data_IF_085587746402
#
_entry.id   IF_085587746402
#
_cell.length_a   1.000
_cell.length_b   1.000
_cell.length_c   1.000
_cell.angle_alpha   90.00
_cell.angle_beta   90.00
_cell.angle_gamma   90.00
#
_symmetry.space_group_name_H-M   'P 1'
#
loop_
_entity.id
_entity.type
_entity.pdbx_description
1 polymer ?
#
# COMPACT_ATOMS: atom_id res chain seq x y z
N UNK A 1 26.23 -1.83 36.01
CA UNK A 1 24.96 -1.97 35.80
C UNK A 1 24.71 -1.97 33.77
N UNK A 2 26.07 -1.44 33.20
CA UNK A 2 25.30 -1.28 31.86
C UNK A 2 25.26 -2.73 31.44
N UNK A 3 26.50 -4.01 31.96
CA UNK A 3 26.93 -5.34 31.21
C UNK A 3 25.48 -6.46 31.99
N UNK A 4 24.68 -5.35 33.25
CA UNK A 4 23.46 -6.79 33.47
C UNK A 4 22.22 -5.93 32.58
N UNK A 5 22.14 -5.01 32.07
CA UNK A 5 21.37 -4.09 31.49
C UNK A 5 21.76 -5.18 30.28
N UNK A 6 22.90 -5.36 29.40
CA UNK A 6 22.76 -6.10 27.93
C UNK A 6 22.91 -7.32 28.37
N UNK A 7 22.48 -7.99 29.24
CA UNK A 7 22.86 -9.55 29.25
C UNK A 7 21.45 -9.99 28.97
N UNK A 8 21.78 -11.62 28.38
CA UNK A 8 20.51 -12.33 28.41
C UNK A 8 19.58 -12.92 29.46
N UNK A 9 20.16 -12.43 30.42
CA UNK A 9 19.01 -12.45 31.81
C UNK A 9 18.00 -11.52 31.81
N UNK A 10 17.86 -10.53 31.37
CA UNK A 10 16.77 -9.51 30.79
C UNK A 10 16.13 -10.25 29.31
N UNK A 11 14.50 -9.98 30.27
CA UNK A 11 13.72 -10.73 28.91
C UNK A 11 13.68 -9.59 27.73
N UNK A 12 13.71 -9.78 26.74
CA UNK A 12 13.51 -8.73 25.34
C UNK A 12 11.93 -8.66 25.83
N UNK A 13 12.21 -6.95 26.13
CA UNK A 13 10.47 -6.08 25.88
C UNK A 13 10.14 -5.71 24.64
N UNK A 14 9.09 -6.01 24.09
CA UNK A 14 8.80 -5.44 22.87
C UNK A 14 7.16 -4.73 23.40
N UNK A 15 6.77 -3.78 23.43
CA UNK A 15 5.36 -2.94 23.86
C UNK A 15 4.10 -3.52 22.76
N UNK A 16 4.48 -3.83 21.96
CA UNK A 16 3.56 -4.00 21.08
C UNK A 16 3.19 -5.67 21.02
N UNK A 17 4.28 -6.89 21.16
CA UNK A 17 4.21 -8.19 21.69
C UNK A 17 3.26 -8.13 22.87
N UNK A 18 4.12 -7.45 23.85
CA UNK A 18 3.37 -7.31 25.65
C UNK A 18 2.24 -6.98 25.86
N UNK A 19 1.20 -6.37 24.72
CA UNK A 19 0.06 -5.70 24.06
C UNK A 19 -0.80 -6.94 23.77
N UNK A 20 -0.35 -7.98 22.73
CA UNK A 20 -0.89 -8.58 22.24
C UNK A 20 -0.59 -9.81 23.36
N UNK A 21 -0.06 -10.18 23.88
CA UNK A 21 0.35 -11.29 24.82
C UNK A 21 -1.18 -11.10 26.23
N UNK A 22 -1.49 -9.84 26.68
CA UNK A 22 -2.21 -9.45 27.73
C UNK A 22 -3.72 -8.87 27.22
N UNK A 23 -3.91 -9.57 26.09
CA UNK A 23 -5.53 -9.39 25.61
C UNK A 23 -6.22 -10.74 26.59
N UNK A 24 -7.28 -10.25 26.39
CA UNK A 24 -8.75 -11.21 27.43
C UNK A 24 -8.32 -12.04 26.20
N UNK A 25 -9.54 -13.34 26.38
CA UNK A 25 -9.79 -13.70 25.32
C UNK A 25 -10.87 -13.42 24.26
N UNK A 26 -11.03 -13.79 23.18
CA UNK A 26 -11.67 -12.77 22.39
C UNK A 26 -13.55 -13.45 22.81
N UNK A 27 -14.12 -12.50 22.98
CA UNK A 27 -15.20 -12.84 22.96
C UNK A 27 -16.86 -13.37 21.96
N UNK A 28 -16.09 -13.37 20.82
CA UNK A 28 -16.62 -14.50 19.49
C UNK A 28 -17.65 -13.62 18.65
N UNK A 29 -17.59 -11.94 18.92
CA UNK A 29 -18.28 -10.81 18.68
C UNK A 29 -17.22 -10.39 16.97
N UNK A 30 -18.01 -10.42 16.08
CA UNK A 30 -16.88 -9.36 15.13
C UNK A 30 -17.10 -7.82 15.41
N UNK A 31 -15.96 -7.79 15.26
CA UNK A 31 -15.50 -6.32 15.15
C UNK A 31 -14.62 -5.95 13.76
N UNK A 32 -14.44 -6.57 12.98
CA UNK A 32 -13.53 -5.89 11.91
C UNK A 32 -14.44 -5.50 11.12
N UNK A 33 -15.84 -6.46 10.94
CA UNK A 33 -16.14 -5.83 9.65
C UNK A 33 -17.00 -4.57 10.13
N UNK A 34 -17.87 -4.13 11.22
CA UNK A 34 -18.11 -2.87 11.74
C UNK A 34 -17.28 -1.74 11.57
N UNK A 35 -16.13 -2.16 12.19
CA UNK A 35 -14.94 -0.80 11.83
C UNK A 35 -14.35 -0.73 10.34
N UNK A 36 -14.48 -1.70 9.61
CA UNK A 36 -14.17 -1.44 8.23
C UNK A 36 -14.95 -0.68 7.50
N UNK A 37 -16.97 -1.13 7.74
CA UNK A 37 -18.01 -0.30 7.54
C UNK A 37 -18.15 0.95 8.05
N UNK A 38 -17.27 1.57 9.08
CA UNK A 38 -17.04 2.76 9.13
C UNK A 38 -16.57 3.67 8.07
N UNK A 39 -16.01 3.38 7.13
CA UNK A 39 -15.78 3.89 5.91
C UNK A 39 -16.22 3.37 4.39
N UNK A 40 -16.50 2.16 4.28
CA UNK A 40 -16.98 1.49 2.77
C UNK A 40 -17.41 0.03 3.20
N UNK A 41 -19.17 -0.10 2.94
CA UNK A 41 -19.38 -1.17 2.75
C UNK A 41 -19.41 -2.25 1.84
N UNK A 42 -18.13 -1.79 0.91
CA UNK A 42 -17.94 -2.92 -0.20
C UNK A 42 -17.18 -3.91 0.42
N UNK A 43 -17.47 -4.74 -0.44
CA UNK A 43 -17.23 -6.28 0.15
C UNK A 43 -15.63 -6.54 0.20
N UNK A 44 -15.21 -6.08 -1.11
CA UNK A 44 -13.73 -5.35 -1.28
C UNK A 44 -12.88 -5.46 -0.47
N UNK A 45 -13.20 -3.61 0.00
CA UNK A 45 -12.84 -3.18 0.92
C UNK A 45 -12.93 -3.86 1.96
N UNK A 46 -13.94 -4.40 2.82
CA UNK A 46 -13.91 -5.05 4.11
C UNK A 46 -12.92 -5.83 3.81
N UNK A 47 -12.87 -6.95 3.15
CA UNK A 47 -11.94 -8.41 3.22
C UNK A 47 -10.19 -7.80 3.16
N UNK A 48 -10.09 -6.61 2.03
CA UNK A 48 -9.01 -6.14 2.39
C UNK A 48 -8.37 -5.71 3.53
N UNK A 49 -8.83 -4.99 3.98
CA UNK A 49 -9.04 -3.87 5.57
C UNK A 49 -8.40 -5.02 6.51
N UNK A 50 -9.40 -6.18 6.54
CA UNK A 50 -9.80 -7.04 7.23
C UNK A 50 -7.85 -8.03 7.10
N UNK A 51 -7.95 -8.64 6.07
CA UNK A 51 -6.30 -9.01 5.82
C UNK A 51 -5.40 -8.04 6.24
N UNK A 52 -5.46 -6.69 6.31
CA UNK A 52 -3.84 -5.74 6.32
C UNK A 52 -4.45 -5.63 8.13
N UNK A 53 -5.12 -5.40 8.48
CA UNK A 53 -5.49 -5.91 10.09
C UNK A 53 -4.92 -6.94 10.42
N UNK A 54 -5.32 -8.19 9.99
CA UNK A 54 -4.23 -9.62 10.79
C UNK A 54 -2.89 -9.69 10.47
N UNK A 55 -2.68 -8.99 8.95
CA UNK A 55 -1.22 -8.84 9.10
C UNK A 55 -0.15 -7.78 9.77
N UNK A 56 -1.15 -6.97 10.46
CA UNK A 56 -0.43 -5.76 11.35
C UNK A 56 -0.71 -6.61 12.74
N UNK A 57 -1.41 -7.21 13.36
CA UNK A 57 -1.64 -7.63 14.45
C UNK A 57 -0.43 -8.71 14.63
N UNK A 58 -0.57 -9.60 13.83
CA UNK A 58 0.75 -11.17 13.19
C UNK A 58 2.25 -10.23 13.28
N UNK A 59 2.44 -9.21 12.72
CA UNK A 59 3.61 -8.49 13.07
C UNK A 59 3.87 -7.78 14.19
N UNK A 60 2.86 -7.76 15.21
CA UNK A 60 2.61 -7.47 16.49
C UNK A 60 3.33 -8.67 17.27
N UNK A 61 2.50 -9.61 17.19
CA UNK A 61 2.82 -10.68 17.97
C UNK A 61 4.19 -11.82 17.40
N UNK A 62 4.94 -10.87 16.22
CA UNK A 62 6.07 -11.41 15.72
C UNK A 62 5.80 -13.08 15.43
N UNK A 63 4.27 -12.85 14.84
CA UNK A 63 4.23 -14.26 14.15
C UNK A 63 4.74 -14.47 12.88
N UNK A 64 4.80 -15.86 12.54
CA UNK A 64 5.96 -16.13 11.26
C UNK A 64 4.66 -15.96 10.34
N UNK A 65 4.68 -15.25 9.25
CA UNK A 65 4.11 -14.91 8.29
C UNK A 65 4.90 -15.40 6.67
N UNK A 66 4.44 -15.56 5.50
CA UNK A 66 5.06 -15.62 4.25
C UNK A 66 5.26 -14.18 4.07
N UNK A 67 4.63 -13.14 4.07
CA UNK A 67 5.66 -12.22 3.42
C UNK A 67 5.06 -11.06 4.69
N UNK A 68 5.82 -9.67 4.48
CA UNK A 68 5.60 -8.98 5.46
C UNK A 68 3.87 -8.09 4.88
N UNK A 69 3.84 -7.29 6.22
CA UNK A 69 2.33 -6.46 5.54
C UNK A 69 2.50 -5.05 4.52
N UNK A 70 2.56 -5.82 3.52
CA UNK A 70 2.81 -4.88 2.21
C UNK A 70 1.88 -4.32 1.59
N UNK A 71 0.18 -4.58 2.15
CA UNK A 71 -0.99 -3.64 2.34
C UNK A 71 -0.67 -2.46 3.28
N UNK A 72 -1.55 -1.20 1.76
CA UNK A 72 -1.53 -0.01 2.65
C UNK A 72 -3.09 0.88 1.87
N UNK A 73 -3.85 0.23 3.12
CA UNK A 73 -5.21 1.22 3.23
C UNK A 73 -5.19 2.91 2.93
N UNK A 74 -5.60 3.12 1.60
CA UNK A 74 -5.23 5.10 1.40
C UNK A 74 -6.59 5.23 1.29
N UNK A 75 -6.97 6.17 1.93
CA UNK A 75 -8.49 6.92 2.26
C UNK A 75 -8.32 8.16 1.33
N UNK A 76 -8.94 7.98 0.68
CA UNK A 76 -9.13 9.47 -0.69
C UNK A 76 -10.07 9.88 -0.04
N UNK A 77 -10.02 11.60 -0.68
CA UNK A 77 -11.50 12.34 -0.75
C UNK A 77 -10.74 13.74 -0.92
N UNK A 78 -11.73 14.49 -1.93
CA UNK A 78 -11.45 15.37 -2.48
C UNK A 78 -12.07 16.82 -1.26
N UNK A 79 -12.99 16.41 -0.55
CA UNK A 79 -13.48 17.10 0.61
C UNK A 79 -12.57 16.75 1.77
N UNK A 80 -12.14 18.46 2.36
CA UNK A 80 -11.07 17.78 3.66
C UNK A 80 -12.33 17.80 5.05
N UNK A 81 -11.84 17.20 5.93
CA UNK A 81 -12.83 17.58 7.67
C UNK A 81 -13.49 16.13 7.61
N UNK A 82 -13.47 15.33 6.64
CA UNK A 82 -13.88 13.64 6.68
C UNK A 82 -13.40 12.99 7.58
N UNK A 83 -12.40 13.56 8.82
CA UNK A 83 -11.83 12.62 9.52
C UNK A 83 -10.80 10.93 9.44
N UNK A 84 -10.17 11.65 7.90
CA UNK A 84 -9.77 10.54 7.85
C UNK A 84 -8.15 9.91 8.41
N UNK A 85 -7.37 11.44 8.90
CA UNK A 85 -6.20 11.20 9.66
C UNK A 85 -6.75 10.78 10.73
N UNK A 86 -8.25 11.48 11.86
CA UNK A 86 -8.65 10.81 12.98
C UNK A 86 -9.04 9.50 13.18
N UNK A 87 -9.24 9.12 12.13
CA UNK A 87 -9.85 7.39 11.78
C UNK A 87 -8.59 6.44 12.41
N UNK A 88 -7.27 7.21 11.26
CA UNK A 88 -6.07 6.62 11.16
C UNK A 88 -5.65 6.07 12.41
N UNK A 89 -5.64 7.59 13.43
CA UNK A 89 -5.06 7.04 14.90
C UNK A 89 -6.06 6.81 16.23
N UNK A 90 -7.17 6.62 15.54
CA UNK A 90 -7.99 5.82 16.63
C UNK A 90 -7.99 4.19 16.50
N UNK A 91 -7.37 3.89 15.35
CA UNK A 91 -7.19 2.52 14.98
C UNK A 91 -5.87 2.16 16.22
N UNK A 92 -5.25 2.90 17.01
CA UNK A 92 -4.18 2.60 17.72
C UNK A 92 -4.70 2.62 19.05
N UNK A 93 -4.45 1.23 19.65
CA UNK A 93 -4.70 1.59 21.01
C UNK A 93 -4.23 2.77 22.03
N UNK A 94 -4.88 3.82 23.18
CA UNK A 94 -4.40 4.27 23.18
C UNK A 94 -3.42 4.58 24.85
N UNK A 95 -2.63 2.67 24.81
CA UNK A 95 -1.94 2.81 25.88
C UNK A 95 -0.61 2.55 24.62
N UNK A 96 -0.98 2.57 23.52
CA UNK A 96 0.24 2.07 22.11
C UNK A 96 0.68 3.73 21.67
N UNK A 97 -0.13 4.79 22.03
CA UNK A 97 0.15 5.65 21.19
C UNK A 97 1.30 6.34 20.99
N UNK A 98 2.19 6.09 21.81
CA UNK A 98 3.45 6.78 21.52
C UNK A 98 4.47 5.80 20.46
N UNK A 99 3.72 4.40 19.74
CA UNK A 99 4.11 3.42 18.38
C UNK A 99 3.53 4.25 17.24
N UNK A 100 2.47 5.31 17.31
CA UNK A 100 1.74 5.87 16.40
C UNK A 100 2.93 6.86 15.64
N UNK A 101 2.50 7.09 13.90
CA UNK A 101 3.15 8.55 13.60
C UNK A 101 2.36 8.61 12.58
N UNK A 102 1.95 10.24 12.67
CA UNK A 102 1.21 10.69 11.19
C UNK A 102 2.08 10.95 10.43
N UNK A 103 3.25 10.91 10.09
CA UNK A 103 4.51 11.46 9.83
C UNK A 103 5.65 10.86 9.09
N UNK A 104 6.23 10.54 8.16
CA UNK A 104 7.10 9.39 8.03
C UNK A 104 7.63 10.07 6.54
N UNK A 105 9.11 10.84 6.89
CA UNK A 105 9.66 11.32 6.08
C UNK A 105 10.67 9.66 5.26
N UNK A 106 10.40 9.96 4.26
CA UNK A 106 10.69 8.94 2.83
C UNK A 106 11.97 9.61 2.32
N UNK A 107 13.01 9.80 3.05
CA UNK A 107 14.17 10.33 2.73
C UNK A 107 15.18 9.22 2.26
N UNK A 108 16.57 9.43 1.37
CA UNK A 108 17.04 8.03 0.57
C UNK A 108 18.04 7.19 2.12
N UNK A 109 18.07 8.17 3.29
CA UNK A 109 18.98 7.89 4.25
C UNK A 109 18.59 6.20 4.94
N UNK A 110 19.44 5.54 5.58
CA UNK A 110 19.35 4.55 6.47
C UNK A 110 18.35 4.77 7.94
N UNK A 111 18.11 6.20 8.21
CA UNK A 111 17.40 6.53 9.29
C UNK A 111 16.25 6.36 9.51
N UNK A 112 15.54 5.49 8.62
CA UNK A 112 13.90 5.08 8.90
C UNK A 112 13.87 3.68 9.29
N UNK A 113 14.67 2.90 9.30
CA UNK A 113 14.75 1.32 9.54
C UNK A 113 14.18 1.42 11.22
N UNK A 114 15.25 2.17 12.05
CA UNK A 114 15.25 1.90 13.51
C UNK A 114 13.45 2.32 13.98
N UNK A 115 13.06 2.74 12.78
CA UNK A 115 11.52 3.79 13.16
C UNK A 115 10.69 2.60 12.88
N UNK A 116 10.97 1.11 12.04
CA UNK A 116 10.46 0.63 11.17
C UNK A 116 10.22 -0.84 12.35
N UNK A 117 11.15 -1.07 13.37
CA UNK A 117 11.31 -1.69 14.07
C UNK A 117 10.86 -1.40 15.71
N UNK A 118 10.35 -0.23 15.73
CA UNK A 118 9.77 0.95 16.99
C UNK A 118 7.92 0.40 16.60
N UNK A 119 7.33 1.54 15.58
CA UNK A 119 6.08 2.40 15.50
C UNK A 119 5.59 0.86 15.09
N UNK A 120 4.16 0.97 15.59
CA UNK A 120 3.40 -0.72 15.17
C UNK A 120 2.73 0.31 13.89
N UNK A 121 1.76 1.45 14.17
CA UNK A 121 1.14 2.16 12.65
C UNK A 121 1.60 3.45 12.15
N UNK A 122 2.29 4.12 11.36
CA UNK A 122 2.45 4.59 10.77
C UNK A 122 1.35 5.05 9.63
N UNK A 123 1.06 6.67 9.64
CA UNK A 123 0.14 6.84 9.04
C UNK A 123 0.76 8.28 7.80
N UNK A 124 0.86 7.42 6.65
CA UNK A 124 1.50 8.74 5.64
C UNK A 124 0.26 10.07 4.61
N UNK A 125 0.12 10.43 5.95
CA UNK A 125 -0.43 11.79 5.80
C UNK A 125 -0.29 12.63 4.49
N UNK A 126 -1.22 12.99 3.75
CA UNK A 126 -1.07 13.53 2.39
C UNK A 126 0.02 13.07 1.67
N UNK A 127 -0.54 11.32 1.29
CA UNK A 127 -0.09 10.61 0.22
C UNK A 127 0.18 11.38 -1.11
N UNK A 128 -0.60 12.01 -1.72
CA UNK A 128 -0.54 12.94 -3.03
C UNK A 128 0.41 13.63 -2.97
N UNK A 129 1.22 14.22 -1.98
CA UNK A 129 2.60 15.35 -1.79
C UNK A 129 4.25 13.86 -1.94
N UNK A 130 3.65 13.03 -1.64
CA UNK A 130 4.65 12.11 -1.84
C UNK A 130 5.51 11.85 -3.33
N UNK A 131 6.50 11.94 -3.32
CA UNK A 131 7.06 12.32 -4.99
C UNK A 131 7.61 10.87 -5.52
N UNK A 132 7.60 10.52 -6.93
CA UNK A 132 7.81 9.46 -7.24
C UNK A 132 9.40 8.52 -6.50
N UNK A 133 9.89 9.19 -6.53
CA UNK A 133 10.83 8.69 -5.64
C UNK A 133 11.15 7.80 -4.19
N UNK A 134 10.41 8.77 -3.69
CA UNK A 134 9.16 8.44 -2.61
C UNK A 134 8.78 7.25 -2.30
N UNK A 135 7.78 7.07 -3.32
CA UNK A 135 6.96 6.18 -3.67
C UNK A 135 8.05 5.01 -4.24
N UNK A 136 8.91 5.04 -4.50
CA UNK A 136 9.54 3.84 -4.54
C UNK A 136 10.37 3.37 -3.67
N UNK A 137 10.90 4.52 -2.52
CA UNK A 137 11.46 4.10 -1.35
C UNK A 137 10.35 3.26 -0.57
N UNK A 138 8.76 3.70 -0.70
CA UNK A 138 7.73 3.02 0.55
C UNK A 138 7.92 1.57 0.05
N UNK A 139 8.40 1.50 -1.45
CA UNK A 139 7.68 -0.05 -1.75
C UNK A 139 8.70 -1.07 -1.51
N UNK A 140 10.26 -0.29 -1.50
CA UNK A 140 10.74 -1.51 -1.04
C UNK A 140 11.03 -1.32 0.38
N UNK A 141 10.44 -0.56 1.11
CA UNK A 141 10.34 -0.69 2.57
C UNK A 141 8.94 -1.55 3.34
N UNK A 142 8.47 -1.18 2.29
CA UNK A 142 6.53 -2.01 2.82
C UNK A 142 7.47 -3.83 2.40
N UNK A 143 8.26 -4.52 1.66
CA UNK A 143 8.77 -5.58 1.69
C UNK A 143 9.67 -6.34 2.46
N UNK A 144 9.96 -5.10 3.30
CA UNK A 144 11.28 -6.04 4.63
C UNK A 144 10.43 -6.58 5.56
N UNK A 145 10.97 -7.74 6.01
CA UNK A 145 10.37 -8.29 6.60
C UNK A 145 11.16 -8.31 7.92
N UNK A 146 12.77 -8.19 7.81
CA UNK A 146 13.70 -7.59 8.98
C UNK A 146 14.58 -6.44 8.15
N UNK A 147 14.93 -5.67 9.51
CA UNK A 147 15.72 -5.16 9.06
C UNK A 147 17.21 -5.27 10.03
N UNK A 148 18.18 -4.82 9.10
CA UNK A 148 20.17 -4.85 9.73
C UNK A 148 20.30 -3.11 10.20
N UNK A 149 20.18 -3.55 11.44
CA UNK A 149 21.15 -2.43 12.04
C UNK A 149 22.18 -2.66 12.69
N UNK A 150 22.99 -1.66 12.78
CA UNK A 150 24.40 -1.24 12.88
C UNK A 150 23.76 -0.51 14.04
N UNK A 151 24.53 -0.96 15.65
CA UNK A 151 24.74 -1.04 16.65
C UNK A 151 25.50 0.26 16.60
N UNK A 152 25.74 1.38 17.24
CA UNK A 152 26.20 2.43 17.66
C UNK A 152 27.54 1.71 18.43
N UNK A 153 28.75 1.84 18.08
CA UNK A 153 30.13 1.19 18.83
C UNK A 153 29.96 -0.42 18.43
N UNK A 154 29.27 -0.88 17.85
CA UNK A 154 29.68 -2.16 17.69
C UNK A 154 29.66 -2.83 15.69
N UNK A 155 30.65 -3.16 15.31
CA UNK A 155 30.54 -3.66 13.79
C UNK A 155 29.75 -5.20 13.76
N UNK A 156 28.81 -4.94 14.41
CA UNK A 156 27.95 -6.40 14.77
C UNK A 156 26.66 -6.00 14.06
N UNK A 157 25.99 -6.47 12.65
CA UNK A 157 24.94 -6.28 12.27
C UNK A 157 23.65 -7.06 13.14
N UNK A 158 22.59 -6.28 13.46
CA UNK A 158 21.97 -6.69 14.43
C UNK A 158 20.29 -6.69 13.14
N UNK A 159 19.66 -8.22 13.16
CA UNK A 159 18.33 -7.71 12.69
C UNK A 159 17.47 -7.70 13.36
N UNK A 160 16.58 -6.66 12.98
CA UNK A 160 15.35 -6.71 13.80
C UNK A 160 14.20 -7.17 13.17
N UNK A 161 12.79 -7.29 13.63
CA UNK A 161 11.82 -7.58 12.56
C UNK A 161 11.14 -6.43 12.63
N UNK A 162 10.52 -5.83 11.35
CA UNK A 162 9.54 -4.69 11.25
C UNK A 162 8.43 -5.12 11.67
N UNK A 163 7.85 -4.04 12.81
CA UNK A 163 6.73 -4.12 13.26
C UNK A 163 5.72 -3.18 12.95
N UNK A 164 5.94 -2.20 12.11
CA UNK A 164 5.80 -0.93 11.28
C UNK A 164 4.45 -1.56 10.41
N UNK A 165 3.19 -1.06 9.97
CA UNK A 165 2.28 -1.65 9.21
C UNK A 165 1.80 0.00 8.74
N UNK A 166 1.45 0.15 7.38
CA UNK A 166 1.34 1.63 7.11
C UNK A 166 -0.27 2.05 6.80
N UNK A 167 -0.74 2.78 6.87
CA UNK A 167 -2.06 3.34 6.27
C UNK A 167 -1.97 4.81 5.79
N UNK A 168 -2.41 5.50 4.78
CA UNK A 168 -2.86 7.01 4.01
C UNK A 168 -3.81 7.50 4.16
N UNK A 169 -3.96 8.67 3.98
CA UNK A 169 -4.55 9.94 3.36
C UNK A 169 -4.30 10.19 2.27
N UNK A 170 -5.16 10.84 0.96
CA UNK A 170 -5.46 11.53 0.39
C UNK A 170 -6.23 12.81 0.29
N UNK A 171 -6.14 14.02 -0.35
CA UNK A 171 -7.10 14.95 -0.59
C UNK A 171 -7.16 15.03 -1.98
N UNK A 172 -6.24 14.09 -3.03
CA UNK A 172 -6.70 14.08 -4.31
C UNK A 172 -7.21 12.72 -4.99
N UNK A 173 -7.38 12.62 -5.86
CA UNK A 173 -8.28 11.47 -6.18
C UNK A 173 -7.32 10.51 -6.94
N UNK A 174 -6.55 10.87 -7.96
CA UNK A 174 -5.94 10.51 -8.68
C UNK A 174 -3.90 10.72 -7.93
N UNK A 175 -3.81 10.11 -7.24
CA UNK A 175 -2.50 9.72 -6.56
C UNK A 175 -1.60 8.19 -6.95
N UNK A 176 -2.12 7.28 -7.13
CA UNK A 176 -1.36 6.37 -7.75
C UNK A 176 -0.76 6.43 -9.08
N UNK A 177 0.95 7.20 -8.91
CA UNK A 177 1.53 7.34 -9.91
C UNK A 177 2.27 5.93 -10.51
N UNK A 178 2.36 4.81 -10.08
CA UNK A 178 2.76 3.71 -10.80
C UNK A 178 2.02 2.64 -10.78
N UNK A 179 1.44 2.15 -12.46
CA UNK A 179 0.42 0.82 -12.62
C UNK A 179 1.49 -0.10 -11.99
N UNK A 180 2.91 -0.67 -11.38
CA UNK A 180 2.66 -1.82 -11.16
C UNK A 180 2.97 -1.97 -9.45
N UNK A 181 3.00 -1.14 -8.68
CA UNK A 181 2.68 -0.55 -7.50
C UNK A 181 1.22 -0.55 -6.63
N UNK A 182 0.54 -0.68 -7.71
CA UNK A 182 -0.92 -0.48 -6.91
C UNK A 182 -2.04 -1.09 -6.48
N UNK A 183 -1.36 -2.46 -6.58
CA UNK A 183 -1.55 -3.67 -6.35
C UNK A 183 -1.74 -3.74 -4.18
N UNK A 184 -0.44 -2.99 -3.83
CA UNK A 184 0.04 -2.53 -2.27
C UNK A 184 -1.02 -1.89 -1.72
N UNK A 185 -2.10 -0.83 -2.57
CA UNK A 185 -2.91 0.32 -1.90
C UNK A 185 -4.27 -0.41 -1.87
N UNK A 186 -4.81 -0.18 -0.72
CA UNK A 186 -6.29 -0.47 -0.78
C UNK A 186 -7.13 0.83 -0.85
N UNK A 187 -7.07 1.35 -2.09
CA UNK A 187 -8.06 2.44 -2.25
C UNK A 187 -9.67 2.45 -1.94
N UNK A 188 -9.78 3.64 -1.24
CA UNK A 188 -11.31 3.74 -1.09
C UNK A 188 -11.78 5.03 -0.94
N UNK A 189 -12.68 5.40 -1.50
CA UNK A 189 -13.21 7.50 -1.62
C UNK A 189 -14.11 7.19 -0.17
N UNK A 190 -13.97 7.90 0.49
CA UNK A 190 -14.24 8.52 1.87
C UNK A 190 -15.47 9.71 1.15
N UNK A 191 -16.50 9.35 0.93
CA UNK A 191 -18.10 10.84 0.86
C UNK A 191 -17.92 11.16 1.69
N UNK A 192 -18.52 10.83 3.28
CA UNK A 192 -18.90 11.00 4.26
C UNK A 192 -17.96 11.23 5.42
N UNK A 193 -18.39 11.77 6.67
CA UNK A 193 -17.48 11.94 7.85
C UNK A 193 -17.39 10.88 8.50
N UNK A 194 -16.43 9.80 8.55
CA UNK A 194 -16.01 8.78 9.11
C UNK A 194 -16.31 9.05 10.43
N UNK A 195 -17.29 7.60 11.06
CA UNK A 195 -17.81 7.26 12.21
C UNK A 195 -16.63 7.31 13.53
N UNK A 196 -15.98 8.32 14.54
CA UNK A 196 -14.76 8.10 15.00
C UNK A 196 -15.11 7.91 16.43
N UNK A 197 -16.56 6.99 16.90
CA UNK A 197 -16.34 6.49 17.94
C UNK A 197 -15.52 5.62 18.35
N UNK A 198 -15.63 5.28 19.98
CA UNK A 198 -14.37 4.28 20.47
C UNK A 198 -14.67 3.27 20.07
N UNK A 199 -13.26 2.52 20.24
CA UNK A 199 -13.09 1.29 19.86
C UNK A 199 -12.82 0.61 20.40
N UNK A 200 -13.37 -0.69 20.98
CA UNK A 200 -12.52 -1.42 22.24
C UNK A 200 -11.58 -2.66 21.41
N UNK A 201 -10.80 -1.64 21.47
CA UNK A 201 -9.21 -2.29 21.24
C UNK A 201 -9.11 -3.53 21.87
N UNK A 202 -9.60 -3.92 23.05
CA UNK A 202 -8.92 -5.10 23.47
C UNK A 202 -9.47 -6.59 22.71
N UNK A 203 -11.05 -5.73 22.70
CA UNK A 203 -11.79 -7.25 22.28
C UNK A 203 -11.62 -7.45 20.54
N UNK A 204 -11.08 -6.03 19.47
CA UNK A 204 -10.64 -6.10 18.25
C UNK A 204 -9.65 -7.06 17.94
N UNK A 205 -8.37 -6.62 19.03
CA UNK A 205 -7.22 -7.36 19.14
C UNK A 205 -7.12 -8.76 19.47
N UNK A 206 -8.11 -9.05 20.46
CA UNK A 206 -8.46 -10.40 20.34
C UNK A 206 -8.56 -11.37 19.64
N UNK A 207 -9.86 -10.69 18.84
CA UNK A 207 -10.19 -11.26 17.51
C UNK A 207 -8.89 -11.41 16.64
N UNK A 208 -8.44 -10.46 16.48
CA UNK A 208 -7.10 -10.73 15.57
C UNK A 208 -6.13 -11.68 15.62
N UNK A 209 -5.92 -11.54 17.16
CA UNK A 209 -5.44 -12.80 17.68
C UNK A 209 -5.91 -13.73 17.39
N UNK A 210 -7.33 -14.40 17.92
CA UNK A 210 -7.31 -15.37 17.62
C UNK A 210 -7.76 -16.03 15.81
N UNK A 211 -7.83 -15.00 15.48
CA UNK A 211 -7.80 -15.27 13.58
C UNK A 211 -6.70 -16.11 13.52
N UNK A 212 -5.88 -15.04 13.28
CA UNK A 212 -4.00 -15.43 13.01
C UNK A 212 -3.66 -16.46 13.67
N UNK A 213 -4.30 -16.67 14.60
CA UNK A 213 -3.31 -18.15 15.17
C UNK A 213 -4.37 -19.15 14.75
N UNK A 214 -5.27 -19.29 14.67
CA UNK A 214 -5.90 -19.92 13.33
C UNK A 214 -5.87 -20.25 12.15
N UNK A 215 -4.86 -19.54 11.61
CA UNK A 215 -4.35 -19.64 10.20
C UNK A 215 -5.34 -18.78 9.29
N UNK A 216 -5.88 -18.18 9.65
CA UNK A 216 -6.83 -16.84 8.56
C UNK A 216 -5.44 -16.05 7.93
N UNK A 217 -6.11 -15.84 6.68
CA UNK A 217 -4.73 -15.21 5.77
C UNK A 217 -4.22 -13.82 6.30
N UNK A 218 -2.67 -13.30 6.20
CA UNK A 218 -2.59 -12.20 6.44
C UNK A 218 -1.83 -11.42 5.07
N UNK A 219 -2.71 -12.34 3.88
CA UNK A 219 -2.31 -11.77 2.68
C UNK A 219 -3.05 -11.57 1.51
N UNK A 220 -3.03 -11.02 0.70
CA UNK A 220 -4.20 -11.59 -0.51
C UNK A 220 -4.00 -12.47 -1.17
N UNK A 221 -4.98 -13.07 -2.02
CA UNK A 221 -5.04 -14.22 -2.77
C UNK A 221 -4.75 -13.53 -4.32
N UNK A 222 -4.58 -14.34 -5.53
CA UNK A 222 -4.38 -13.34 -6.70
C UNK A 222 -5.63 -12.96 -7.24
N UNK A 223 -6.76 -13.76 -6.95
CA UNK A 223 -8.32 -13.36 -7.26
C UNK A 223 -8.51 -12.00 -6.80
N UNK A 224 -8.62 -12.11 -5.14
CA UNK A 224 -8.67 -10.45 -4.74
C UNK A 224 -7.41 -9.97 -5.05
N UNK A 225 -6.16 -10.17 -5.33
CA UNK A 225 -5.02 -9.33 -5.76
C UNK A 225 -5.61 -8.41 -6.96
N UNK A 226 -6.00 -9.00 -8.31
CA UNK A 226 -6.66 -8.65 -9.61
C UNK A 226 -7.70 -7.65 -8.97
N UNK A 227 -8.98 -8.40 -7.85
CA UNK A 227 -10.21 -7.58 -8.22
C UNK A 227 -9.54 -6.01 -7.49
N UNK A 228 -9.04 -5.86 -6.51
CA UNK A 228 -8.22 -4.78 -5.76
C UNK A 228 -7.42 -3.82 -6.97
N UNK A 229 -6.84 -4.65 -8.18
CA UNK A 229 -6.07 -4.20 -8.78
C UNK A 229 -6.93 -2.90 -9.78
N UNK A 230 -8.32 -3.52 -10.01
CA UNK A 230 -9.11 -3.08 -10.90
C UNK A 230 -9.93 -2.21 -10.70
N UNK A 231 -9.95 -2.44 -9.16
CA UNK A 231 -11.06 -1.08 -8.21
C UNK A 231 -10.05 0.10 -8.42
N UNK A 232 -8.75 -0.30 -8.20
CA UNK A 232 -7.48 0.84 -7.92
C UNK A 232 -7.87 1.74 -9.43
N UNK A 233 -8.43 1.64 -10.39
CA UNK A 233 -8.52 2.08 -11.31
C UNK A 233 -8.49 3.44 -11.44
N UNK A 234 -9.57 3.78 -10.65
CA UNK A 234 -10.06 5.11 -10.94
C UNK A 234 -9.29 6.61 -10.02
N UNK A 235 -8.21 5.78 -9.49
CA UNK A 235 -6.89 6.18 -8.52
C UNK A 235 -6.14 6.82 -9.30
N UNK A 236 -5.35 6.13 -10.28
CA UNK A 236 -4.79 6.52 -11.15
C UNK A 236 -4.21 7.86 -11.76
N UNK A 237 -3.09 8.02 -11.40
CA UNK A 237 -2.71 9.44 -12.57
C UNK A 237 -2.83 8.97 -13.57
N UNK A 238 -3.21 9.16 -14.68
CA UNK A 238 -3.45 9.48 -16.43
C UNK A 238 -2.21 10.63 -16.14
N UNK A 239 -1.26 9.87 -16.80
CA UNK A 239 -0.42 11.21 -17.69
C UNK A 239 -0.78 11.81 -18.88
N UNK A 240 0.00 13.33 -19.10
CA UNK A 240 -1.59 14.23 -20.20
C UNK A 240 -1.02 12.89 -21.27
N UNK A 241 -0.11 12.24 -21.41
CA UNK A 241 0.37 11.88 -22.71
C UNK A 241 -0.90 10.36 -22.69
N UNK A 242 -1.11 9.53 -21.65
CA UNK A 242 -2.10 8.30 -21.61
C UNK A 242 -3.63 9.07 -22.12
N UNK A 243 -4.36 10.48 -21.67
CA UNK A 243 -4.92 10.70 -21.99
C UNK A 243 -5.49 11.35 -23.24
N UNK A 244 -4.21 12.13 -24.16
CA UNK A 244 -3.95 11.97 -25.15
C UNK A 244 -3.87 11.25 -26.20
N UNK A 245 -3.31 9.75 -25.92
CA UNK A 245 -3.21 8.26 -26.96
C UNK A 245 -4.85 8.00 -26.64
N UNK A 246 -5.47 8.11 -25.77
CA UNK A 246 -7.14 7.60 -25.53
C UNK A 246 -7.86 8.04 -26.31
N UNK A 247 -7.32 9.16 -26.94
CA UNK A 247 -8.16 10.12 -27.98
C UNK A 247 -8.21 9.63 -29.15
N UNK A 248 -6.71 8.93 -29.47
CA UNK A 248 -6.91 8.29 -31.24
C UNK A 248 -6.67 6.86 -31.04
N UNK A 249 -6.50 6.35 -29.81
CA UNK A 249 -5.93 4.78 -29.76
C UNK A 249 -6.96 4.11 -28.49
N UNK A 250 -7.68 2.71 -29.26
CA UNK A 250 -8.61 2.24 -28.53
C UNK A 250 -8.14 0.70 -28.39
N UNK A 251 -8.66 0.25 -27.29
CA UNK A 251 -8.56 -1.41 -26.74
C UNK A 251 -9.11 -1.96 -27.68
N UNK A 252 -8.53 -3.25 -28.70
CA UNK A 252 -8.75 -3.85 -29.35
C UNK A 252 -10.40 -4.48 -28.56
N UNK A 253 -11.49 -5.13 -29.25
CA UNK A 253 -12.84 -5.36 -28.93
C UNK A 253 -12.68 -6.98 -29.71
N UNK A 254 -13.39 -7.65 -29.50
CA UNK A 254 -14.02 -8.85 -30.30
C UNK A 254 -14.84 -8.39 -31.44
N UNK A 255 -15.54 -7.03 -31.59
CA UNK A 255 -15.47 -6.23 -32.70
C UNK A 255 -15.22 -5.57 -33.30
N UNK A 256 -14.49 -4.60 -33.25
CA UNK A 256 -13.37 -4.04 -33.48
C UNK A 256 -11.66 -4.53 -33.04
N UNK A 257 -11.15 -6.02 -33.74
CA UNK A 257 -10.22 -6.44 -33.58
C UNK A 257 -8.84 -5.20 -34.02
N UNK A 258 -8.04 -5.45 -33.09
CA UNK A 258 -6.64 -3.82 -33.53
C UNK A 258 -5.73 -4.62 -34.39
N UNK A 259 -5.07 -3.38 -34.81
CA UNK A 259 -3.67 -3.69 -35.47
C UNK A 259 -2.44 -3.60 -34.51
N UNK A 260 -1.67 -4.51 -35.13
CA UNK A 260 -0.24 -5.13 -33.93
C UNK A 260 0.60 -3.82 -34.84
N UNK A 261 1.13 -2.62 -33.89
CA UNK A 261 2.37 -2.03 -33.91
C UNK A 261 3.63 -2.09 -33.37
N UNK A 262 4.81 -1.84 -33.69
CA UNK A 262 5.66 -1.52 -32.98
C UNK A 262 5.50 -0.44 -32.33
N UNK A 263 6.65 -0.32 -31.20
CA UNK A 263 6.42 0.45 -30.44
C UNK A 263 7.10 1.78 -30.70
N UNK A 264 8.40 1.62 -32.20
CA UNK A 264 8.05 3.09 -32.74
C UNK A 264 7.34 3.42 -33.96
N UNK A 265 6.54 2.57 -34.15
CA UNK A 265 5.61 3.08 -35.31
C UNK A 265 4.32 3.39 -34.66
N UNK A 266 4.27 2.87 -33.27
CA UNK A 266 2.92 3.61 -32.67
C UNK A 266 3.32 5.05 -32.32
N UNK A 267 4.42 5.28 -31.84
CA UNK A 267 5.21 6.19 -31.02
C UNK A 267 4.78 7.83 -32.62
N UNK A 268 5.51 6.98 -33.46
CA UNK A 268 5.75 7.79 -34.88
C UNK A 268 4.05 8.35 -35.23
N UNK A 269 3.31 7.78 -35.03
CA UNK A 269 2.01 7.73 -34.97
C UNK A 269 1.20 8.99 -34.72
N UNK A 270 1.74 8.59 -33.26
CA UNK A 270 1.49 9.14 -32.56
C UNK A 270 1.39 11.03 -32.02
N UNK A 271 3.40 10.79 -32.53
CA UNK A 271 3.67 11.76 -32.51
C UNK A 271 3.53 12.99 -33.92
N UNK A 272 2.56 12.22 -35.28
CA UNK A 272 2.12 12.78 -36.02
C UNK A 272 0.75 13.84 -35.43
N UNK A 273 -0.17 13.35 -34.71
CA UNK A 273 -1.17 13.83 -34.18
C UNK A 273 -1.12 14.23 -33.45
N UNK A 274 -0.26 14.23 -32.18
CA UNK A 274 -0.34 14.94 -31.12
C UNK A 274 1.63 15.38 -30.83
N UNK A 275 2.34 15.87 -31.60
CA UNK A 275 3.82 16.56 -31.35
C UNK A 275 3.92 16.79 -30.03
N UNK A 276 3.16 18.04 -29.25
CA UNK A 276 3.47 18.09 -27.97
C UNK A 276 3.45 17.39 -27.24
N UNK A 277 3.00 16.55 -27.31
CA UNK A 277 2.93 15.49 -25.93
C UNK A 277 3.99 14.47 -25.70
N UNK A 278 4.90 14.04 -26.84
CA UNK A 278 6.03 13.34 -27.23
C UNK A 278 7.20 14.39 -26.95
N UNK A 279 7.20 15.76 -26.54
CA UNK A 279 8.19 16.58 -26.78
C UNK A 279 9.18 16.18 -25.65
N UNK A 280 10.43 15.41 -26.08
CA UNK A 280 11.22 14.91 -24.67
C UNK A 280 11.06 13.93 -24.06
N UNK A 281 9.74 13.02 -24.53
CA UNK A 281 9.85 11.91 -24.15
C UNK A 281 10.91 10.55 -25.13
N UNK A 282 11.45 9.47 -24.13
CA UNK A 282 11.96 8.25 -24.65
C UNK A 282 11.10 7.26 -24.78
N UNK A 283 11.30 6.89 -26.13
CA UNK A 283 10.55 5.38 -27.11
C UNK A 283 10.08 4.33 -25.64
N UNK A 284 11.26 4.21 -24.56
CA UNK A 284 11.07 3.29 -23.30
C UNK A 284 9.89 4.21 -22.56
N UNK A 285 9.57 5.44 -22.01
CA UNK A 285 9.20 6.15 -21.23
C UNK A 285 6.97 5.74 -22.11
N UNK A 286 7.64 6.39 -23.20
CA UNK A 286 6.33 5.96 -24.21
C UNK A 286 5.42 4.36 -24.08
N UNK A 287 6.29 3.43 -23.84
CA UNK A 287 6.23 2.41 -24.31
C UNK A 287 5.85 1.55 -23.10
N UNK A 288 6.38 2.04 -21.98
CA UNK A 288 5.52 2.51 -20.50
C UNK A 288 4.51 2.59 -20.12
N UNK A 289 4.23 4.10 -20.59
CA UNK A 289 2.70 4.71 -20.47
C UNK A 289 1.28 3.94 -21.50
N UNK A 290 2.02 3.82 -22.43
CA UNK A 290 1.01 2.83 -23.49
C UNK A 290 0.58 1.31 -22.88
N UNK A 291 2.06 0.53 -22.11
CA UNK A 291 1.54 -0.33 -21.25
C UNK A 291 0.67 -0.34 -20.16
N UNK A 292 0.65 0.74 -19.40
CA UNK A 292 0.07 1.50 -18.31
C UNK A 292 -1.31 1.04 -18.52
N UNK A 293 -1.94 1.95 -19.94
CA UNK A 293 -3.26 1.46 -20.16
C UNK A 293 -3.77 0.36 -20.52
N UNK A 294 -3.31 -0.23 -20.46
CA UNK A 294 -3.53 -2.03 -20.33
C UNK A 294 -3.88 -2.04 -21.86
N UNK A 295 -3.47 -1.62 -22.74
CA UNK A 295 -3.34 -2.59 -24.02
C UNK A 295 -2.27 -3.61 -24.69
N UNK A 296 -3.18 -4.71 -25.34
CA UNK A 296 -2.48 -5.56 -25.45
C UNK A 296 -1.00 -5.79 -25.99
N UNK A 297 0.28 -6.46 -25.73
CA UNK A 297 1.11 -6.81 -25.59
C UNK A 297 1.83 -7.59 -25.89
N UNK A 298 2.90 -7.48 -26.68
CA UNK A 298 3.90 -8.97 -27.10
C UNK A 298 4.81 -8.52 -28.25
N UNK A 299 6.25 -9.46 -27.64
CA UNK A 299 7.22 -9.22 -28.00
C UNK A 299 7.41 -10.07 -29.13
N UNK A 300 7.63 -9.27 -30.46
CA UNK A 300 7.48 -10.12 -32.05
C UNK A 300 8.59 -10.16 -32.48
N UNK A 301 9.13 -10.85 -33.90
CA UNK A 301 10.22 -10.50 -34.48
C UNK A 301 11.02 -8.83 -35.05
N UNK A 302 9.86 -7.93 -35.06
CA UNK A 302 10.14 -6.62 -34.95
C UNK A 302 10.51 -5.74 -33.69
N UNK A 303 10.43 -6.57 -32.63
CA UNK A 303 10.38 -5.56 -31.18
C UNK A 303 8.98 -5.33 -30.57
N UNK A 304 9.16 -5.27 -29.38
CA UNK A 304 8.12 -4.99 -28.54
C UNK A 304 6.83 -4.17 -29.24
N UNK A 305 5.61 -4.76 -29.35
CA UNK A 305 4.11 -4.80 -30.22
C UNK A 305 3.28 -4.68 -29.11
N UNK A 306 2.42 -3.66 -29.54
CA UNK A 306 0.73 -3.20 -28.88
C UNK A 306 0.14 -3.44 -30.28
N UNK A 307 -1.42 -3.85 -29.27
CA UNK A 307 -2.29 -4.17 -30.30
C UNK A 307 -3.47 -3.16 -29.69
N UNK A 308 -3.67 -1.95 -30.80
CA UNK A 308 -4.47 -1.07 -30.89
C UNK A 308 -5.74 -0.67 -32.06
N UNK A 309 -6.80 -0.10 -31.59
CA UNK A 309 -7.78 0.25 -32.71
C UNK A 309 -7.54 1.73 -33.31
N UNK A 310 -7.02 1.96 -34.28
CA UNK A 310 -7.14 3.80 -34.51
C UNK A 310 -8.75 3.99 -34.53
N UNK A 311 -8.58 5.19 -33.84
CA UNK A 311 -9.89 6.17 -34.01
C UNK A 311 -9.82 7.24 -35.03
#
# INVERSE_FOLDING_TARGET
MERVLHSALIPAYHPLTHFMEQLPAWDGRDRLRPLAERISASALWVQCFSVWLRALAAQWMAYPTVTANDLVPLLVSRRQGLRKSTFCRLLMPPELSDYYADKFELTATAAHEPRLAKLGLINLDEFDRYTPRQNATLKNLLQLKSLSLRRSYRQELMALPRVASFIATSNVNEVLTDPTGSRRFICVEVNAPIDCSPIDHAQLFAQLRSEVLSGAPCYLDRATTEALERSNAPFRVFSPLAERFSRFFRLPTTDAPGEWHTVTELYDRFRRRCPAAVRGLSLQTFSREVRSLGFPAAHRRRGNCYCVVEV
#
